data_IF_610018929224
#
_entry.id   IF_610018929224
#
_cell.length_a   1.000
_cell.length_b   1.000
_cell.length_c   1.000
_cell.angle_alpha   90.00
_cell.angle_beta   90.00
_cell.angle_gamma   90.00
#
_symmetry.space_group_name_H-M   'P 1'
#
loop_
_entity.id
_entity.type
_entity.pdbx_description
1 polymer ?
#
# COMPACT_ATOMS: atom_id res chain seq x y z
N UNK A 1 12.54 -21.29 -14.80
CA UNK A 1 11.39 -20.33 -14.71
C UNK A 1 10.30 -20.60 -14.80
N UNK A 2 9.58 -21.95 -14.90
CA UNK A 2 8.57 -22.80 -14.88
C UNK A 2 8.04 -23.04 -13.59
N UNK A 3 9.01 -23.43 -13.07
CA UNK A 3 8.39 -24.09 -11.21
C UNK A 3 7.66 -22.65 -10.89
N UNK A 4 8.08 -21.69 -10.80
CA UNK A 4 7.39 -20.29 -10.10
C UNK A 4 5.95 -20.52 -10.51
N UNK A 5 5.53 -21.02 -11.66
CA UNK A 5 4.34 -20.59 -12.65
C UNK A 5 3.29 -21.81 -11.46
N UNK A 6 3.43 -23.08 -11.05
CA UNK A 6 2.70 -24.04 -10.49
C UNK A 6 2.72 -23.44 -9.47
N UNK A 7 3.35 -22.92 -8.78
CA UNK A 7 2.33 -22.14 -7.03
C UNK A 7 1.29 -21.19 -7.10
N UNK A 8 0.91 -20.47 -8.68
CA UNK A 8 0.63 -19.62 -8.58
C UNK A 8 -1.50 -20.02 -9.31
N UNK A 9 -1.68 -21.06 -8.62
CA UNK A 9 -2.89 -21.36 -9.41
C UNK A 9 -4.03 -22.00 -8.27
N UNK A 10 -3.40 -21.15 -6.59
CA UNK A 10 -4.66 -20.44 -6.23
C UNK A 10 -5.18 -18.83 -5.73
N UNK A 11 -4.83 -18.22 -7.23
CA UNK A 11 -5.31 -16.90 -7.23
C UNK A 11 -7.03 -16.76 -7.55
N UNK A 12 -8.04 -16.34 -6.55
CA UNK A 12 -9.53 -16.52 -7.05
C UNK A 12 -9.46 -15.30 -8.44
N UNK A 13 -10.59 -15.28 -9.09
CA UNK A 13 -10.67 -14.28 -10.26
C UNK A 13 -11.34 -13.39 -10.32
N UNK A 14 -10.73 -12.43 -8.92
CA UNK A 14 -11.56 -11.39 -8.06
C UNK A 14 -11.10 -9.95 -8.64
N UNK A 15 -11.51 -9.10 -9.11
CA UNK A 15 -10.95 -7.99 -9.68
C UNK A 15 -11.02 -6.85 -8.45
N UNK A 16 -10.48 -7.84 -7.43
CA UNK A 16 -9.82 -7.27 -6.12
C UNK A 16 -8.59 -7.31 -5.87
N UNK A 17 -7.66 -6.32 -4.98
CA UNK A 17 -6.38 -6.56 -4.27
C UNK A 17 -6.77 -7.19 -3.05
N UNK A 18 -6.29 -8.50 -3.19
CA UNK A 18 -6.40 -9.54 -2.12
C UNK A 18 -5.18 -9.31 -1.00
N UNK A 19 -5.37 -8.90 -0.06
CA UNK A 19 -3.87 -8.35 1.40
C UNK A 19 -3.13 -9.72 0.92
N UNK A 20 -2.04 -10.27 0.63
CA UNK A 20 -1.07 -11.16 1.02
C UNK A 20 -1.16 -11.68 2.48
N UNK A 21 -1.62 -10.95 3.23
CA UNK A 21 -2.03 -11.81 4.92
C UNK A 21 -3.47 -13.15 4.63
N UNK A 22 -4.42 -13.24 3.83
CA UNK A 22 -4.85 -13.90 3.45
C UNK A 22 -5.06 -14.95 2.60
N UNK A 23 -3.33 -15.37 1.87
CA UNK A 23 -3.27 -16.42 1.24
C UNK A 23 -2.23 -17.23 2.00
N UNK A 24 -1.75 -17.26 3.31
CA UNK A 24 -1.19 -18.18 4.15
C UNK A 24 -1.88 -19.02 5.10
N UNK A 25 -2.41 -19.62 4.90
CA UNK A 25 -2.36 -21.19 5.65
C UNK A 25 -3.39 -20.96 7.22
N UNK A 26 -4.45 -21.58 7.41
CA UNK A 26 -5.07 -21.77 8.27
C UNK A 26 -4.59 -22.86 8.99
N UNK A 27 -3.38 -22.12 10.29
CA UNK A 27 -2.99 -22.93 11.10
C UNK A 27 -3.70 -21.86 12.63
N UNK A 28 -4.56 -22.62 12.69
CA UNK A 28 -5.18 -23.17 13.86
C UNK A 28 -4.90 -22.82 15.31
N UNK A 29 -5.71 -21.87 16.21
CA UNK A 29 -5.36 -21.71 17.64
C UNK A 29 -3.64 -21.09 18.32
N UNK A 30 -4.14 -19.71 18.37
CA UNK A 30 -3.49 -19.17 19.32
C UNK A 30 -4.67 -17.42 19.73
N UNK A 31 -5.30 -18.03 20.84
CA UNK A 31 -6.08 -17.04 21.64
C UNK A 31 -4.94 -15.75 22.03
N UNK A 32 -5.68 -14.42 22.27
CA UNK A 32 -5.49 -13.68 23.66
C UNK A 32 -3.99 -13.60 23.43
N UNK A 33 -3.92 -12.26 23.33
CA UNK A 33 -3.70 -11.09 24.46
C UNK A 33 -2.59 -9.58 23.74
N UNK A 34 -3.60 -8.72 23.63
CA UNK A 34 -3.24 -7.00 24.17
C UNK A 34 -2.43 -6.64 23.28
N UNK A 35 -1.97 -5.16 23.75
CA UNK A 35 -1.29 -4.17 22.92
C UNK A 35 -1.21 -4.18 21.39
N UNK A 36 -2.22 -2.80 21.56
CA UNK A 36 -1.91 -2.08 21.96
C UNK A 36 -1.36 -1.31 21.21
N UNK A 37 -2.03 -0.29 20.20
CA UNK A 37 -1.28 0.42 19.20
C UNK A 37 -1.85 1.06 18.31
N UNK A 38 -2.41 2.29 18.47
CA UNK A 38 -2.75 3.47 17.85
C UNK A 38 -1.34 4.15 17.60
N UNK A 39 -1.16 3.74 15.90
CA UNK A 39 -0.33 4.34 15.37
C UNK A 39 -1.09 5.22 14.53
N UNK A 40 -0.62 5.94 15.15
CA UNK A 40 -1.72 7.36 15.03
C UNK A 40 -0.72 7.69 13.50
N UNK A 41 -2.04 7.73 12.55
CA UNK A 41 -1.64 8.79 11.16
C UNK A 41 -1.19 10.06 11.20
N UNK A 42 0.16 9.51 11.94
CA UNK A 42 1.06 11.60 12.07
C UNK A 42 1.26 11.41 10.53
N UNK A 43 0.65 11.55 9.50
CA UNK A 43 0.83 12.53 7.95
C UNK A 43 1.72 13.64 8.54
N UNK A 44 3.03 13.48 8.76
CA UNK A 44 4.14 14.68 8.79
C UNK A 44 4.76 14.83 7.32
N UNK A 45 3.67 15.16 6.58
CA UNK A 45 4.01 15.67 5.21
C UNK A 45 4.91 17.30 5.46
N UNK A 46 6.03 16.77 6.29
CA UNK A 46 7.35 17.78 6.54
C UNK A 46 7.35 18.00 5.05
N UNK A 47 6.82 18.68 4.24
CA UNK A 47 7.68 19.69 2.94
C UNK A 47 8.86 20.08 3.19
N UNK A 48 9.78 19.49 3.57
CA UNK A 48 10.96 19.86 3.56
C UNK A 48 11.84 20.10 2.44
N UNK A 49 12.81 20.75 2.18
CA UNK A 49 12.75 21.47 0.55
C UNK A 49 14.02 20.38 0.19
N UNK A 50 13.66 19.93 -1.10
CA UNK A 50 14.85 19.44 -1.95
C UNK A 50 15.42 17.91 -1.55
N UNK A 51 14.46 17.07 -0.86
CA UNK A 51 15.16 16.15 -0.78
C UNK A 51 14.42 14.77 -1.88
N UNK A 52 15.76 14.44 -2.37
CA UNK A 52 15.54 14.09 -3.10
C UNK A 52 15.29 12.44 -3.27
N UNK A 53 14.56 12.08 -2.14
CA UNK A 53 14.30 11.40 -1.56
C UNK A 53 13.19 10.72 -0.53
N UNK A 54 12.69 9.98 -0.91
CA UNK A 54 10.70 9.48 -0.47
C UNK A 54 10.96 8.41 0.67
N UNK A 55 10.80 9.03 1.95
CA UNK A 55 10.94 7.73 3.43
C UNK A 55 9.49 6.79 2.88
N UNK A 56 9.91 5.45 2.64
CA UNK A 56 9.07 4.27 2.84
C UNK A 56 8.89 3.26 4.30
N UNK A 57 7.72 2.65 4.01
CA UNK A 57 7.98 1.46 5.40
C UNK A 57 7.57 0.77 4.93
N UNK A 58 9.03 -0.27 4.57
CA UNK A 58 8.90 -1.80 3.85
C UNK A 58 8.77 -2.59 5.33
N UNK A 59 7.97 -3.87 5.05
CA UNK A 59 7.50 -5.10 5.64
C UNK A 59 8.91 -6.02 5.47
N UNK A 60 9.63 -6.40 6.45
CA UNK A 60 10.66 -7.09 6.38
C UNK A 60 10.18 -8.39 7.01
N UNK A 61 10.86 -9.91 7.07
CA UNK A 61 10.52 -11.50 8.22
C UNK A 61 11.81 -11.24 8.61
N UNK A 62 12.01 -11.02 9.86
CA UNK A 62 13.43 -11.72 10.28
C UNK A 62 13.34 -13.19 10.59
N UNK A 63 13.73 -14.26 10.68
CA UNK A 63 13.35 -15.35 11.21
C UNK A 63 11.97 -15.52 11.06
N UNK A 64 11.28 -16.03 12.49
CA UNK A 64 9.83 -15.99 11.85
C UNK A 64 9.20 -15.03 12.30
N UNK A 65 9.30 -13.78 12.39
CA UNK A 65 8.76 -12.68 13.07
C UNK A 65 8.87 -11.48 11.68
N UNK A 66 7.80 -10.99 11.88
CA UNK A 66 7.58 -9.70 10.55
C UNK A 66 7.94 -8.28 11.69
N UNK A 67 8.52 -7.61 10.20
CA UNK A 67 9.11 -5.70 11.02
C UNK A 67 8.54 -5.44 10.49
N UNK A 68 8.84 -4.52 10.62
CA UNK A 68 8.36 -2.50 9.49
C UNK A 68 9.78 -2.25 10.17
N UNK A 69 10.25 -1.81 8.70
CA UNK A 69 11.50 -0.66 8.83
C UNK A 69 11.27 0.56 7.95
N UNK A 70 12.10 1.60 8.05
CA UNK A 70 12.04 2.85 7.51
C UNK A 70 12.76 2.83 6.40
N UNK A 71 12.84 3.15 5.15
CA UNK A 71 13.53 3.34 4.07
C UNK A 71 13.37 4.53 3.29
N UNK A 72 14.11 5.15 2.11
CA UNK A 72 14.73 5.92 1.57
C UNK A 72 14.89 5.81 0.24
N UNK A 73 13.88 6.07 -0.52
CA UNK A 73 14.10 5.63 -1.80
C UNK A 73 14.00 6.95 -3.16
N UNK A 74 14.86 7.32 -3.47
CA UNK A 74 15.12 8.33 -5.03
C UNK A 74 14.37 8.52 -5.51
N UNK A 75 13.39 10.11 -5.83
CA UNK A 75 12.56 11.16 -5.88
C UNK A 75 12.11 10.84 -7.76
N UNK A 76 13.30 10.21 -8.19
CA UNK A 76 13.33 10.04 -10.00
C UNK A 76 13.03 8.56 -9.71
N UNK A 77 12.78 7.18 -9.09
CA UNK A 77 12.54 6.23 -8.99
C UNK A 77 10.97 5.62 -9.63
N UNK A 78 11.26 5.02 -10.77
CA UNK A 78 9.79 4.88 -11.30
C UNK A 78 8.47 4.33 -10.31
N UNK A 79 8.62 3.98 -9.47
CA UNK A 79 8.07 3.75 -8.09
C UNK A 79 7.35 4.46 -7.48
N UNK A 80 8.44 5.66 -7.44
CA UNK A 80 7.52 7.29 -6.82
C UNK A 80 7.31 7.59 -7.75
N UNK A 81 7.48 7.92 -9.13
CA UNK A 81 7.06 8.30 -10.21
C UNK A 81 5.59 7.91 -10.20
N UNK A 82 5.36 6.71 -10.81
CA UNK A 82 4.26 5.74 -11.06
C UNK A 82 3.27 5.80 -9.72
N UNK A 83 3.40 5.96 -8.13
CA UNK A 83 2.79 6.35 -6.91
C UNK A 83 2.18 8.06 -7.49
N UNK A 84 2.68 8.71 -7.61
CA UNK A 84 2.58 10.07 -8.25
C UNK A 84 1.87 10.42 -8.99
N UNK A 85 1.65 9.78 -10.33
CA UNK A 85 0.77 10.07 -11.40
C UNK A 85 -0.41 9.02 -10.85
N UNK A 86 -0.36 7.83 -9.96
CA UNK A 86 -1.77 7.35 -9.79
C UNK A 86 -2.64 8.31 -9.13
N UNK A 87 -1.93 9.35 -7.87
CA UNK A 87 -2.57 9.78 -6.88
C UNK A 87 -3.10 10.51 -7.43
N UNK A 88 -2.20 11.53 -8.39
CA UNK A 88 -2.76 12.65 -9.24
C UNK A 88 -3.74 12.49 -10.17
N UNK A 89 -3.99 11.36 -10.95
CA UNK A 89 -5.27 10.69 -11.35
C UNK A 89 -6.29 10.98 -10.88
N UNK A 90 -6.02 10.22 -9.62
CA UNK A 90 -7.41 10.32 -8.49
C UNK A 90 -7.91 11.22 -8.32
N UNK A 91 -7.04 12.21 -8.10
CA UNK A 91 -7.53 13.52 -7.79
C UNK A 91 -8.55 14.37 -8.81
N UNK A 92 -7.93 14.40 -9.98
CA UNK A 92 -8.47 15.02 -11.04
C UNK A 92 -9.75 13.97 -11.50
N UNK A 93 -9.82 12.93 -10.66
CA UNK A 93 -11.32 12.28 -11.53
C UNK A 93 -12.41 12.48 -10.01
N UNK A 94 -11.76 12.76 -8.86
CA UNK A 94 -12.60 13.33 -7.78
C UNK A 94 -13.06 14.82 -8.43
N UNK A 95 -12.38 15.58 -8.91
CA UNK A 95 -12.69 17.04 -9.46
C UNK A 95 -13.58 16.83 -10.37
N UNK A 96 -13.62 16.06 -11.20
CA UNK A 96 -14.54 15.70 -12.38
C UNK A 96 -15.80 15.08 -11.86
N UNK A 97 -15.91 14.14 -11.47
CA UNK A 97 -17.04 13.94 -11.16
C UNK A 97 -17.83 14.65 -10.10
N UNK A 98 -17.32 15.56 -9.13
CA UNK A 98 -17.47 16.39 -8.60
C UNK A 98 -18.34 17.61 -9.16
N UNK A 99 -17.65 18.42 -10.58
CA UNK A 99 -18.24 18.63 -11.43
C UNK A 99 -19.53 18.97 -12.14
N UNK A 100 -19.41 17.37 -12.65
CA UNK A 100 -20.84 16.26 -12.90
C UNK A 100 -21.75 16.29 -12.12
N UNK A 101 -21.77 16.45 -10.72
CA UNK A 101 -22.69 16.13 -10.28
C UNK A 101 -23.27 17.66 -9.55
N UNK A 102 -22.37 18.82 -9.85
CA UNK A 102 -22.84 20.23 -9.54
C UNK A 102 -23.73 20.56 -11.26
N UNK A 103 -23.35 20.04 -12.43
CA UNK A 103 -23.98 20.54 -13.74
C UNK A 103 -24.91 20.07 -13.47
N UNK A 104 -25.54 18.87 -13.28
CA UNK A 104 -26.52 17.85 -13.27
C UNK A 104 -27.57 18.11 -12.37
N UNK A 105 -27.89 19.17 -11.17
CA UNK A 105 -28.05 19.46 -10.48
C UNK A 105 -28.73 20.80 -10.03
N UNK A 106 -28.57 21.68 -11.23
CA UNK A 106 -29.03 23.01 -12.05
C UNK A 106 -29.89 22.73 -12.73
#
# INVERSE_FOLDING_TARGET
MEQRRQELRGRPTLNMMIPMNVFEGSAKDHHAKGIGGESGDEALDVDTGVNKEVQVKVLVKRGNKQQTKQMYIPSDSSLVQSTKQKEAAELQEKEDIKRLILEYND
#
